data_IF_824573995774
#
_entry.id   IF_824573995774
#
_cell.length_a   1.000
_cell.length_b   1.000
_cell.length_c   1.000
_cell.angle_alpha   90.00
_cell.angle_beta   90.00
_cell.angle_gamma   90.00
#
_symmetry.space_group_name_H-M   'P 1'
#
loop_
_entity.id
_entity.type
_entity.pdbx_description
1 polymer ?
#
# COMPACT_ATOMS: atom_id res chain seq x y z
N UNK A 1 -3.55 -27.13 39.96
CA UNK A 1 -5.14 -27.35 39.91
C UNK A 1 -5.42 -27.13 38.42
N UNK A 2 -5.96 -27.82 37.56
CA UNK A 2 -6.28 -27.58 36.26
C UNK A 2 -7.69 -26.75 36.50
N UNK A 3 -7.66 -25.46 36.23
CA UNK A 3 -9.72 -24.76 36.05
C UNK A 3 -9.27 -24.43 34.52
N UNK A 4 -9.79 -25.03 33.93
CA UNK A 4 -10.35 -24.68 32.49
C UNK A 4 -11.98 -24.33 33.22
N UNK A 5 -12.76 -22.99 31.99
CA UNK A 5 -13.86 -22.68 31.83
C UNK A 5 -13.66 -21.29 32.38
N UNK A 6 -14.15 -20.60 30.76
CA UNK A 6 -14.76 -20.73 30.03
C UNK A 6 -16.52 -20.04 30.34
N UNK A 7 -16.63 -19.22 29.24
CA UNK A 7 -17.69 -18.37 28.84
C UNK A 7 -17.04 -17.12 27.35
N UNK A 8 -17.47 -16.69 26.87
CA UNK A 8 -18.49 -16.77 26.42
C UNK A 8 -19.47 -15.59 26.61
N UNK A 9 -18.70 -14.54 25.86
CA UNK A 9 -19.27 -13.04 25.32
C UNK A 9 -18.82 -11.99 24.22
N UNK A 10 -19.79 -12.04 23.35
CA UNK A 10 -18.98 -11.72 21.90
C UNK A 10 -18.76 -10.34 21.30
N UNK A 11 -17.40 -10.74 21.96
CA UNK A 11 -16.47 -9.38 21.77
C UNK A 11 -15.47 -10.37 20.35
N UNK A 12 -15.38 -9.45 19.40
CA UNK A 12 -14.51 -10.26 18.22
C UNK A 12 -13.07 -9.76 18.83
N UNK A 13 -12.44 -11.04 19.33
CA UNK A 13 -11.16 -10.77 19.75
C UNK A 13 -9.81 -10.80 18.80
N UNK A 14 -9.22 -10.58 18.61
CA UNK A 14 -7.53 -10.56 17.57
C UNK A 14 -8.03 -11.85 16.96
N UNK A 15 -8.22 -13.21 17.48
CA UNK A 15 -8.73 -14.42 16.86
C UNK A 15 -9.70 -14.62 15.77
N UNK A 16 -10.91 -13.96 16.01
CA UNK A 16 -12.10 -13.40 15.60
C UNK A 16 -11.50 -12.09 13.82
N UNK A 17 -10.79 -11.38 14.34
CA UNK A 17 -10.82 -10.56 13.71
C UNK A 17 -9.79 -11.03 12.09
N UNK A 18 -8.83 -12.12 12.92
CA UNK A 18 -7.83 -12.73 11.83
C UNK A 18 -8.51 -14.10 11.03
N UNK A 19 -9.59 -14.62 11.18
CA UNK A 19 -10.36 -15.27 10.52
C UNK A 19 -11.40 -14.08 9.51
N UNK A 20 -11.82 -13.16 9.91
CA UNK A 20 -12.56 -12.04 8.70
C UNK A 20 -11.93 -11.48 7.93
N UNK A 21 -10.29 -10.96 8.43
CA UNK A 21 -9.27 -11.13 7.34
C UNK A 21 -8.83 -12.20 6.30
N UNK A 22 -8.86 -13.37 7.16
CA UNK A 22 -8.52 -14.59 6.40
C UNK A 22 -9.63 -14.51 5.15
N UNK A 23 -10.76 -14.61 5.53
CA UNK A 23 -11.93 -14.67 4.83
C UNK A 23 -12.38 -13.62 3.57
N UNK A 24 -11.58 -12.60 3.69
CA UNK A 24 -12.09 -11.26 3.01
C UNK A 24 -11.32 -11.24 1.89
N UNK A 25 -9.69 -11.43 2.19
CA UNK A 25 -8.86 -12.07 1.39
C UNK A 25 -9.07 -13.41 0.56
N UNK A 26 -9.39 -14.19 0.91
CA UNK A 26 -9.73 -15.60 0.00
C UNK A 26 -11.12 -14.75 -1.20
N UNK A 27 -12.64 -14.04 -0.53
CA UNK A 27 -13.36 -13.57 -1.16
C UNK A 27 -12.87 -12.32 -2.59
N UNK A 28 -12.05 -11.86 -2.10
CA UNK A 28 -11.09 -10.90 -2.81
C UNK A 28 -10.00 -11.13 -4.01
N UNK A 29 -9.65 -12.86 -3.79
CA UNK A 29 -8.46 -13.22 -4.59
C UNK A 29 -9.17 -13.82 -5.82
N UNK A 30 -10.78 -14.16 -5.00
CA UNK A 30 -11.72 -15.25 -5.62
C UNK A 30 -12.07 -14.18 -6.71
N UNK A 31 -12.48 -12.78 -6.43
CA UNK A 31 -12.71 -11.68 -7.05
C UNK A 31 -12.41 -11.13 -8.51
N UNK A 32 -10.84 -11.49 -8.17
CA UNK A 32 -9.46 -11.15 -9.03
C UNK A 32 -9.60 -12.30 -9.85
N UNK A 33 -9.47 -13.31 -10.00
CA UNK A 33 -9.83 -14.36 -10.63
C UNK A 33 -11.02 -14.28 -11.62
N UNK A 34 -11.99 -13.93 -11.21
CA UNK A 34 -13.57 -14.18 -11.76
C UNK A 34 -13.14 -12.83 -12.88
N UNK A 35 -12.86 -11.81 -12.32
CA UNK A 35 -12.62 -10.43 -13.53
C UNK A 35 -11.44 -10.26 -14.34
N UNK A 36 -10.46 -11.62 -14.00
CA UNK A 36 -9.48 -12.26 -15.19
C UNK A 36 -9.97 -13.16 -16.48
N UNK A 37 -10.72 -14.28 -15.68
CA UNK A 37 -11.41 -14.72 -16.69
C UNK A 37 -12.49 -14.40 -17.47
N UNK A 38 -13.16 -12.93 -16.98
CA UNK A 38 -13.96 -12.77 -18.41
C UNK A 38 -13.05 -11.77 -19.16
N UNK A 39 -11.88 -11.21 -18.62
CA UNK A 39 -11.37 -10.27 -20.00
C UNK A 39 -10.84 -11.23 -20.62
N UNK A 40 -10.48 -12.59 -20.73
CA UNK A 40 -9.71 -13.81 -21.63
C UNK A 40 -11.27 -14.09 -22.40
N UNK A 41 -12.00 -14.48 -21.97
CA UNK A 41 -13.22 -14.60 -23.19
C UNK A 41 -13.79 -13.67 -23.93
N UNK A 42 -13.65 -11.97 -23.57
CA UNK A 42 -14.00 -11.11 -24.01
C UNK A 42 -13.01 -10.67 -25.40
N UNK A 43 -11.37 -11.01 -25.16
CA UNK A 43 -10.33 -10.80 -26.72
C UNK A 43 -10.73 -12.00 -27.30
N UNK A 44 -11.17 -13.42 -26.98
CA UNK A 44 -11.55 -14.50 -28.04
C UNK A 44 -13.07 -14.14 -28.74
N UNK A 45 -13.73 -13.51 -28.11
CA UNK A 45 -15.60 -13.18 -28.86
C UNK A 45 -15.14 -12.14 -29.67
N UNK A 46 -13.99 -11.06 -29.50
CA UNK A 46 -13.72 -9.58 -30.27
C UNK A 46 -13.04 -10.12 -31.22
N UNK A 47 -12.42 -11.09 -31.64
CA UNK A 47 -11.86 -11.57 -32.81
C UNK A 47 -12.52 -12.30 -33.93
N UNK A 48 -13.47 -12.91 -33.41
CA UNK A 48 -14.75 -13.45 -34.07
C UNK A 48 -16.15 -12.49 -34.58
N UNK A 49 -15.89 -10.89 -33.91
CA UNK A 49 -17.96 -10.69 -34.44
C UNK A 49 -17.11 -8.75 -34.75
N UNK A 50 -16.24 -8.56 -35.33
CA UNK A 50 -16.20 -7.64 -36.30
C UNK A 50 -17.44 -7.27 -37.30
N UNK A 51 -18.65 -7.47 -36.79
CA UNK A 51 -20.03 -6.11 -37.47
C UNK A 51 -20.96 -5.97 -36.53
N UNK A 52 -21.20 -4.48 -37.08
CA UNK A 52 -22.21 -4.18 -36.17
C UNK A 52 -22.18 -3.35 -34.84
N UNK A 53 -22.14 -2.24 -35.73
CA UNK A 53 -22.66 -0.72 -34.40
C UNK A 53 -23.79 -0.31 -34.02
N UNK A 54 -23.25 -0.86 -32.79
CA UNK A 54 -24.56 -0.68 -32.00
C UNK A 54 -23.96 -0.47 -30.19
N UNK A 55 -22.76 -0.51 -30.32
CA UNK A 55 -21.77 -0.85 -29.31
C UNK A 55 -21.11 -0.24 -28.01
N UNK A 56 -21.29 1.46 -28.52
CA UNK A 56 -21.16 2.40 -27.34
C UNK A 56 -21.04 2.87 -26.41
N UNK A 57 -22.85 2.60 -25.96
CA UNK A 57 -23.62 3.13 -24.54
C UNK A 57 -23.79 2.16 -23.62
N UNK A 58 -23.26 0.19 -24.02
CA UNK A 58 -23.19 -0.30 -22.82
C UNK A 58 -21.48 -0.63 -22.34
N UNK A 59 -20.85 -0.04 -23.35
CA UNK A 59 -19.07 -0.12 -22.56
C UNK A 59 -18.92 0.75 -21.61
N UNK A 60 -19.99 2.00 -21.80
CA UNK A 60 -19.50 3.14 -20.83
C UNK A 60 -19.83 2.78 -19.75
N UNK A 61 -21.40 2.31 -19.09
CA UNK A 61 -21.85 1.95 -17.96
C UNK A 61 -20.79 1.22 -17.41
N UNK A 62 -20.31 0.01 -18.15
CA UNK A 62 -19.41 -1.26 -17.61
C UNK A 62 -18.11 -0.58 -16.96
N UNK A 63 -17.88 0.38 -17.89
CA UNK A 63 -16.24 1.10 -17.48
C UNK A 63 -16.43 2.27 -16.01
N UNK A 64 -18.07 2.46 -16.11
CA UNK A 64 -18.15 3.41 -14.58
C UNK A 64 -18.49 2.71 -13.40
N UNK A 65 -19.38 1.72 -13.40
CA UNK A 65 -19.51 0.58 -12.46
C UNK A 65 -18.37 -0.11 -11.65
N UNK A 66 -17.04 -0.38 -12.75
CA UNK A 66 -15.98 -0.93 -12.20
C UNK A 66 -15.07 0.05 -11.74
N UNK A 67 -14.76 1.23 -12.30
CA UNK A 67 -14.15 2.66 -11.63
C UNK A 67 -15.08 2.83 -10.25
N UNK A 68 -16.29 2.75 -9.95
CA UNK A 68 -17.08 2.82 -8.81
C UNK A 68 -16.55 1.47 -7.34
N UNK A 69 -16.58 0.62 -8.16
CA UNK A 69 -16.35 -0.56 -7.21
C UNK A 69 -15.26 -0.77 -6.70
N UNK A 70 -13.92 -0.04 -7.78
CA UNK A 70 -12.29 0.08 -6.97
C UNK A 70 -12.19 1.34 -6.12
N UNK A 71 -12.91 2.70 -6.46
CA UNK A 71 -13.46 3.72 -5.72
C UNK A 71 -13.65 2.87 -4.11
N UNK A 72 -14.50 2.25 -4.21
CA UNK A 72 -15.04 1.42 -2.67
C UNK A 72 -13.95 0.48 -2.29
N UNK A 73 -13.59 0.01 -2.47
CA UNK A 73 -11.92 -1.32 -2.73
C UNK A 73 -10.66 -0.11 -1.79
N UNK A 74 -10.79 0.91 -2.54
CA UNK A 74 -9.89 1.83 -1.63
C UNK A 74 -10.11 2.46 -0.87
N UNK A 75 -11.71 2.95 -0.45
CA UNK A 75 -11.87 3.21 0.84
C UNK A 75 -11.56 1.87 2.12
N UNK A 76 -12.05 0.53 1.76
CA UNK A 76 -11.60 -0.22 2.46
C UNK A 76 -10.34 -0.48 2.42
N UNK A 77 -9.83 -0.75 1.33
CA UNK A 77 -7.81 -0.34 1.71
C UNK A 77 -7.58 0.40 3.07
N UNK A 78 -7.87 1.49 3.23
CA UNK A 78 -7.83 2.78 4.08
C UNK A 78 -8.33 2.40 5.32
N UNK A 79 -9.43 1.71 5.46
CA UNK A 79 -9.75 1.57 6.62
C UNK A 79 -9.21 0.30 7.09
N UNK A 80 -8.65 -1.02 6.54
CA UNK A 80 -7.77 -1.70 6.62
C UNK A 80 -6.47 -0.93 6.80
N UNK A 81 -5.65 -0.21 6.56
CA UNK A 81 -4.82 0.27 6.91
C UNK A 81 -4.57 0.61 8.43
N UNK A 82 -5.51 1.44 8.94
CA UNK A 82 -5.66 1.51 10.40
C UNK A 82 -5.65 0.91 11.31
N UNK A 83 -5.87 -0.78 10.81
CA UNK A 83 -5.54 -1.67 11.87
C UNK A 83 -3.92 -2.02 11.96
N UNK A 84 -3.05 -1.83 10.96
CA UNK A 84 -2.18 -1.85 10.89
C UNK A 84 -1.26 -1.22 12.30
N UNK A 85 -1.82 -0.27 12.94
CA UNK A 85 -1.08 -0.06 14.05
C UNK A 85 -2.08 -0.25 15.34
N UNK A 86 -3.16 -1.25 15.27
CA UNK A 86 -3.78 -1.61 16.64
C UNK A 86 -3.69 -3.13 16.33
N UNK A 87 -3.75 -3.84 15.70
CA UNK A 87 -3.49 -5.62 16.01
C UNK A 87 -2.06 -5.86 16.51
N UNK A 88 -2.03 -6.34 17.63
CA UNK A 88 -0.85 -6.94 18.19
C UNK A 88 -0.65 -8.21 17.59
N UNK A 89 -1.89 -9.04 17.63
CA UNK A 89 -1.69 -10.64 17.58
C UNK A 89 -1.35 -11.40 15.70
N UNK A 90 -0.44 -11.94 16.30
CA UNK A 90 -0.08 -12.85 15.32
C UNK A 90 -0.62 -12.87 13.87
N UNK A 91 -1.86 -13.74 14.60
CA UNK A 91 -2.28 -14.23 12.79
C UNK A 91 -3.46 -13.45 12.69
N UNK A 92 -3.87 -12.03 13.41
CA UNK A 92 -4.92 -11.12 13.15
C UNK A 92 -3.35 -10.07 12.21
N UNK A 93 -2.40 -10.04 12.06
CA UNK A 93 -1.52 -9.00 10.90
C UNK A 93 -1.01 -10.08 10.27
N UNK A 94 -0.91 -11.09 10.03
CA UNK A 94 -0.80 -11.80 8.66
C UNK A 94 -2.40 -11.88 8.03
N UNK A 95 -3.09 -11.98 8.63
CA UNK A 95 -4.19 -12.21 8.12
C UNK A 95 -4.33 -10.77 7.16
N UNK A 96 -4.07 -9.29 8.15
CA UNK A 96 -4.51 -8.65 7.41
C UNK A 96 -3.34 -7.52 6.44
N UNK A 97 -2.47 -8.68 6.09
CA UNK A 97 -1.38 -8.96 5.07
C UNK A 97 -1.75 -9.09 4.17
N UNK A 98 -2.42 -10.20 4.04
CA UNK A 98 -3.23 -11.41 3.36
C UNK A 98 -4.15 -10.91 2.60
N UNK A 99 -4.75 -9.65 3.44
CA UNK A 99 -6.12 -8.68 2.53
C UNK A 99 -5.47 -8.02 1.68
N UNK A 100 -4.90 -7.46 2.44
CA UNK A 100 -4.10 -6.21 1.57
C UNK A 100 -3.67 -6.56 0.33
N UNK A 101 -2.82 -7.72 0.23
CA UNK A 101 -2.41 -8.21 -0.77
C UNK A 101 -3.43 -8.53 -2.19
N UNK A 102 -4.42 -9.17 -1.36
CA UNK A 102 -5.60 -9.78 -2.09
C UNK A 102 -6.32 -8.50 -2.78
N UNK A 103 -6.18 -7.35 -1.86
CA UNK A 103 -6.82 -5.63 -2.39
C UNK A 103 -5.83 -5.47 -3.41
N UNK A 104 -4.30 -5.80 -3.45
CA UNK A 104 -3.52 -5.42 -4.96
C UNK A 104 -3.28 -6.00 -5.88
N UNK A 105 -4.43 -7.10 -5.89
CA UNK A 105 -4.40 -8.18 -7.30
C UNK A 105 -5.49 -6.71 -8.14
N UNK A 106 -6.48 -6.35 -7.09
CA UNK A 106 -7.89 -5.71 -7.61
C UNK A 106 -7.10 -4.54 -8.00
N UNK A 107 -6.75 -3.68 -6.90
CA UNK A 107 -5.84 -2.72 -7.61
C UNK A 107 -3.95 -2.51 -7.59
N UNK A 108 -3.55 -3.02 -8.69
CA UNK A 108 -2.66 -3.10 -9.08
C UNK A 108 -1.54 -2.20 -8.15
N UNK A 109 -1.94 -0.54 -8.19
CA UNK A 109 -1.17 0.14 -7.44
C UNK A 109 -0.67 0.09 -6.32
N UNK A 110 -1.20 -0.86 -5.50
CA UNK A 110 -1.83 -1.19 -3.89
C UNK A 110 -0.14 -2.38 -4.09
N UNK A 111 -0.21 -3.02 -5.14
CA UNK A 111 0.70 -4.94 -4.82
C UNK A 111 2.06 -4.03 -4.17
N UNK A 112 2.81 -3.34 -4.52
CA UNK A 112 4.02 -2.96 -3.94
C UNK A 112 3.68 -3.01 -2.78
N UNK A 113 3.77 -2.37 -1.95
CA UNK A 113 3.41 -1.75 -0.84
C UNK A 113 2.32 -3.42 0.17
N UNK A 114 1.57 -4.18 -0.13
CA UNK A 114 0.64 -4.93 0.19
C UNK A 114 2.02 -6.25 0.36
N UNK A 115 2.72 -6.56 -0.55
CA UNK A 115 4.13 -7.22 -0.73
C UNK A 115 4.94 -6.89 0.90
N UNK A 116 5.25 -5.85 0.63
CA UNK A 116 6.11 -5.40 1.91
C UNK A 116 5.39 -5.39 3.11
N UNK A 117 4.03 -5.30 2.96
CA UNK A 117 3.44 -5.57 4.53
C UNK A 117 3.17 -7.04 4.82
N UNK A 118 3.12 -8.40 3.55
CA UNK A 118 3.14 -9.48 4.05
C UNK A 118 5.07 -9.68 4.40
N UNK A 119 5.86 -9.07 4.08
CA UNK A 119 7.68 -9.29 4.16
C UNK A 119 7.34 -9.16 5.90
N UNK A 120 6.97 -7.54 6.03
CA UNK A 120 7.18 -6.99 7.75
C UNK A 120 5.99 -8.03 8.53
N UNK A 121 5.37 -8.54 8.00
CA UNK A 121 4.25 -9.44 8.97
C UNK A 121 5.05 -10.82 9.23
N UNK A 122 5.61 -11.30 8.69
CA UNK A 122 6.14 -12.59 8.40
C UNK A 122 7.03 -13.15 9.45
N UNK A 123 6.53 -14.32 9.60
CA UNK A 123 7.40 -15.47 10.63
C UNK A 123 7.94 -17.09 10.71
N UNK A 124 9.34 -17.14 11.15
CA UNK A 124 9.88 -18.19 10.39
C UNK A 124 9.17 -19.79 11.04
N UNK A 125 9.28 -20.03 9.91
CA UNK A 125 8.50 -21.31 9.49
C UNK A 125 9.02 -22.53 10.68
N UNK A 126 10.47 -22.40 11.35
CA UNK A 126 10.61 -23.31 11.77
C UNK A 126 10.57 -22.72 13.53
N UNK A 127 10.43 -22.14 13.82
CA UNK A 127 9.75 -21.44 15.12
C UNK A 127 8.55 -20.75 15.33
N UNK A 128 7.62 -21.69 16.42
CA UNK A 128 5.90 -20.68 16.48
C UNK A 128 5.93 -19.33 16.62
N UNK A 129 7.46 -18.86 17.44
CA UNK A 129 6.87 -17.92 17.94
C UNK A 129 7.71 -16.54 17.38
N UNK A 130 9.04 -17.04 16.52
CA UNK A 130 9.71 -16.63 16.45
C UNK A 130 9.12 -15.34 14.75
N UNK A 131 9.27 -13.90 15.00
CA UNK A 131 9.56 -13.12 13.74
C UNK A 131 10.65 -13.70 12.97
N UNK A 132 10.24 -13.25 11.27
CA UNK A 132 11.47 -13.76 10.57
C UNK A 132 12.30 -12.24 9.91
N UNK A 133 13.25 -12.41 10.89
CA UNK A 133 13.94 -10.93 11.12
C UNK A 133 14.93 -10.80 9.59
N UNK A 134 15.04 -12.31 9.00
CA UNK A 134 15.70 -11.74 8.23
C UNK A 134 15.13 -11.02 7.08
N UNK A 135 13.86 -11.54 6.43
CA UNK A 135 12.86 -10.79 5.46
C UNK A 135 12.39 -9.61 6.31
N UNK A 136 11.56 -9.61 7.71
CA UNK A 136 11.81 -8.11 8.07
C UNK A 136 12.43 -7.07 7.74
N UNK A 137 13.50 -7.39 8.04
CA UNK A 137 14.68 -6.33 8.14
C UNK A 137 15.02 -6.02 6.28
N UNK A 138 15.11 -7.07 5.32
CA UNK A 138 15.06 -6.97 3.89
C UNK A 138 14.16 -6.17 3.61
N UNK A 139 12.89 -6.47 3.86
CA UNK A 139 11.63 -5.42 3.66
C UNK A 139 12.47 -3.93 3.82
N UNK A 140 12.51 -3.92 5.47
CA UNK A 140 12.70 -2.37 5.73
C UNK A 140 14.26 -1.66 5.01
N UNK A 141 15.20 -2.63 5.22
CA UNK A 141 15.89 -1.86 3.69
C UNK A 141 15.48 -1.64 2.88
N UNK A 142 14.18 -2.07 1.93
CA UNK A 142 13.87 -1.84 0.59
C UNK A 142 13.45 -1.12 0.59
N UNK A 143 12.86 0.04 1.48
CA UNK A 143 11.84 1.22 1.61
C UNK A 143 12.88 2.29 2.10
N UNK A 144 13.31 2.72 1.08
CA UNK A 144 14.69 3.92 0.85
C UNK A 144 13.69 4.97 0.73
N UNK A 145 14.25 5.94 0.59
CA UNK A 145 14.23 7.30 0.13
C UNK A 145 13.69 7.56 -1.57
N UNK A 146 14.19 6.40 -2.29
CA UNK A 146 13.60 6.25 -3.70
C UNK A 146 12.13 5.72 -4.10
N UNK A 147 12.47 4.74 -3.04
CA UNK A 147 10.73 3.97 -2.92
C UNK A 147 9.52 4.59 -2.30
N UNK A 148 10.08 5.54 -1.52
CA UNK A 148 9.22 6.46 -0.69
C UNK A 148 8.71 7.50 -1.54
N UNK A 149 9.65 8.29 -2.46
CA UNK A 149 9.26 8.90 -3.53
C UNK A 149 8.62 8.94 -4.63
N UNK A 150 8.54 7.93 -5.02
CA UNK A 150 7.72 6.70 -5.73
C UNK A 150 6.13 6.51 -5.08
N UNK A 151 5.79 6.40 -4.15
CA UNK A 151 4.93 5.61 -3.30
C UNK A 151 3.83 7.41 -3.43
N UNK A 152 2.64 6.75 -3.81
CA UNK A 152 1.60 7.50 -3.41
C UNK A 152 1.12 7.75 -2.02
N UNK A 153 0.20 8.30 -1.31
CA UNK A 153 -0.09 8.15 0.19
C UNK A 153 -0.70 7.12 0.62
N UNK A 154 -1.64 6.45 -0.91
CA UNK A 154 -2.45 5.50 -0.78
C UNK A 154 -1.89 4.25 -0.65
N UNK A 155 -0.94 3.94 -1.17
CA UNK A 155 0.45 3.07 -0.97
C UNK A 155 1.17 3.03 0.45
N UNK A 156 1.64 4.21 0.61
CA UNK A 156 2.51 4.75 2.06
C UNK A 156 1.67 4.49 3.05
N UNK A 157 0.47 4.64 3.47
CA UNK A 157 -0.35 4.39 4.41
C UNK A 157 -0.47 3.47 5.14
N UNK A 158 -0.08 2.19 4.80
CA UNK A 158 -0.39 0.85 5.50
C UNK A 158 1.14 0.67 5.90
N UNK A 159 2.26 1.03 5.16
CA UNK A 159 3.72 0.94 5.64
C UNK A 159 3.97 1.51 6.54
N UNK A 160 3.51 2.91 6.58
CA UNK A 160 3.79 3.99 7.88
C UNK A 160 3.31 3.95 8.62
N UNK A 161 1.49 2.87 8.81
CA UNK A 161 1.05 2.48 10.52
C UNK A 161 1.83 1.46 10.50
N UNK A 162 2.02 0.58 9.53
CA UNK A 162 3.18 -0.53 10.51
C UNK A 162 4.79 0.08 10.99
N UNK A 163 5.26 0.88 10.25
CA UNK A 163 6.11 1.76 11.19
C UNK A 163 6.12 1.73 12.66
N UNK A 164 4.47 2.30 12.39
CA UNK A 164 4.17 3.20 13.76
C UNK A 164 3.42 2.30 14.91
N UNK A 165 3.62 0.83 14.14
CA UNK A 165 3.27 -0.40 15.00
C UNK A 165 4.73 -0.90 15.68
N UNK A 166 6.00 -1.21 14.90
CA UNK A 166 7.34 -1.61 15.16
C UNK A 166 7.52 -0.50 15.73
N UNK A 167 8.05 0.19 15.61
CA UNK A 167 8.58 1.82 16.97
C UNK A 167 7.63 1.47 18.15
N UNK A 168 6.52 1.26 18.35
CA UNK A 168 5.78 0.98 19.79
C UNK A 168 5.94 -0.27 20.23
N UNK A 169 5.76 -1.43 19.97
CA UNK A 169 5.34 -2.64 20.12
C UNK A 169 6.63 -3.50 19.64
N UNK A 170 7.49 -3.78 18.66
CA UNK A 170 8.20 -4.54 18.82
C UNK A 170 9.02 -4.81 20.00
N UNK A 171 9.42 -6.02 20.56
CA UNK A 171 10.12 -6.14 21.74
C UNK A 171 11.59 -6.13 20.85
N UNK A 172 11.68 -6.02 19.92
CA UNK A 172 13.03 -5.82 19.15
C UNK A 172 13.73 -5.08 18.82
N UNK A 173 14.72 -4.61 19.62
CA UNK A 173 15.78 -3.09 19.04
C UNK A 173 15.85 -3.21 17.37
N UNK A 174 16.37 -4.00 16.74
CA UNK A 174 16.63 -4.36 15.68
C UNK A 174 15.77 -3.76 14.71
N UNK A 175 14.75 -4.54 14.76
CA UNK A 175 13.14 -4.01 14.33
C UNK A 175 12.53 -2.34 14.48
N UNK A 176 12.94 -2.37 15.62
CA UNK A 176 12.00 -0.94 16.08
C UNK A 176 13.52 0.16 15.26
N UNK A 177 14.64 0.28 15.07
CA UNK A 177 15.67 0.58 14.72
C UNK A 177 15.44 1.37 12.95
N UNK A 178 15.53 -0.44 12.39
CA UNK A 178 14.75 -0.49 11.02
C UNK A 178 13.80 0.09 10.66
N UNK A 179 12.34 0.10 11.86
CA UNK A 179 11.19 0.98 11.34
C UNK A 179 11.22 2.69 11.42
N UNK A 180 12.36 2.74 12.34
CA UNK A 180 12.86 4.28 12.44
C UNK A 180 13.45 4.53 11.42
N UNK A 181 14.53 4.50 10.75
CA UNK A 181 15.37 4.40 9.70
C UNK A 181 14.21 4.47 8.24
N UNK A 182 13.52 3.65 8.26
CA UNK A 182 11.84 3.84 7.04
C UNK A 182 11.42 4.53 7.09
N UNK A 183 10.57 5.32 8.72
CA UNK A 183 10.22 6.50 8.61
C UNK A 183 11.06 7.74 8.67
N UNK A 184 12.21 7.96 8.65
CA UNK A 184 13.26 8.73 8.53
C UNK A 184 13.11 9.23 6.70
N UNK A 185 13.03 8.25 6.07
CA UNK A 185 13.26 8.04 4.90
C UNK A 185 12.29 8.74 4.33
N UNK A 186 10.86 8.10 4.86
CA UNK A 186 9.74 8.60 4.26
C UNK A 186 9.76 10.10 4.41
N UNK A 187 10.22 11.01 5.52
CA UNK A 187 9.76 12.26 5.82
C UNK A 187 10.71 12.96 4.92
N UNK A 188 11.65 12.34 5.17
CA UNK A 188 13.02 13.45 3.74
C UNK A 188 12.68 13.05 2.14
N UNK A 189 11.84 12.26 2.42
CA UNK A 189 11.47 11.42 0.80
C UNK A 189 9.85 13.37 0.73
N UNK A 190 9.62 12.93 1.65
CA UNK A 190 8.17 13.94 1.39
C UNK A 190 8.98 15.50 1.53
N UNK A 191 9.48 15.65 2.38
CA UNK A 191 10.04 17.00 2.62
C UNK A 191 10.87 17.70 1.50
N UNK A 192 11.48 16.37 0.19
CA UNK A 192 12.02 16.35 -1.07
C UNK A 192 11.07 17.15 -2.18
N UNK A 193 9.63 16.60 -2.10
CA UNK A 193 8.81 16.76 -3.00
C UNK A 193 8.17 18.06 -3.20
N UNK A 194 8.31 19.05 -2.61
CA UNK A 194 7.88 20.41 -2.05
C UNK A 194 9.24 21.48 -2.84
N UNK A 195 10.55 21.15 -2.92
CA UNK A 195 11.73 21.89 -3.60
C UNK A 195 11.85 21.80 -4.75
N UNK A 196 11.30 21.03 -4.94
CA UNK A 196 10.78 21.31 -6.78
C UNK A 196 9.69 21.47 -7.89
N UNK A 197 8.57 21.91 -6.79
CA UNK A 197 7.83 22.95 -7.45
C UNK A 197 7.81 24.06 -7.79
N UNK A 198 8.97 25.04 -6.56
CA UNK A 198 8.92 26.40 -6.65
C UNK A 198 10.35 26.67 -7.51
N UNK A 199 10.84 25.98 -8.63
CA UNK A 199 12.06 25.76 -9.24
C UNK A 199 11.27 25.87 -10.89
N UNK A 200 9.95 25.86 -11.12
CA UNK A 200 9.55 25.93 -12.24
C UNK A 200 9.08 27.84 -12.71
N UNK A 201 8.86 28.34 -11.75
CA UNK A 201 8.57 29.61 -12.32
C UNK A 201 9.09 31.28 -11.94
N UNK A 202 10.88 30.52 -11.84
CA UNK A 202 11.68 31.47 -11.79
C UNK A 202 12.83 31.56 -13.50
N UNK A 203 12.12 30.95 -14.32
CA UNK A 203 12.58 30.67 -15.50
C UNK A 203 12.33 31.64 -16.83
N UNK A 204 12.06 32.78 -16.79
CA UNK A 204 11.15 33.23 -17.50
C UNK A 204 11.59 34.60 -17.42
N UNK A 205 12.83 35.22 -17.69
CA UNK A 205 13.41 36.67 -18.92
C UNK A 205 13.67 38.00 -17.70
N UNK A 206 15.04 38.25 -18.16
CA UNK A 206 15.79 39.11 -18.46
C UNK A 206 16.38 39.27 -18.94
N UNK A 207 17.24 39.12 -20.39
CA UNK A 207 17.95 39.61 -21.40
C UNK A 207 17.72 40.80 -21.75
N UNK A 208 17.87 41.65 -22.05
CA UNK A 208 18.00 42.88 -22.66
C UNK A 208 18.49 44.55 -21.94
N UNK A 209 19.17 45.22 -22.20
CA UNK A 209 19.68 46.65 -21.81
C UNK A 209 20.91 46.67 -20.97
N UNK A 210 22.13 46.03 -21.20
CA UNK A 210 23.27 46.91 -22.67
C UNK A 210 23.22 48.39 -21.98
N UNK A 211 24.05 49.24 -21.23
CA UNK A 211 24.87 49.91 -21.94
C UNK A 211 24.37 51.92 -21.28
N UNK A 212 25.07 52.46 -20.36
CA UNK A 212 25.91 52.87 -20.51
C UNK A 212 26.50 53.61 -19.43
N UNK A 213 28.06 54.22 -19.46
CA UNK A 213 28.66 55.35 -18.61
C UNK A 213 29.09 55.23 -17.12
N UNK A 214 29.89 55.38 -16.22
CA UNK A 214 30.77 56.36 -16.77
C UNK A 214 32.24 55.61 -16.17
N UNK A 215 33.23 56.26 -17.46
CA UNK A 215 34.59 56.28 -16.87
C UNK A 215 35.05 57.92 -16.46
N UNK A 216 36.16 57.63 -15.23
CA UNK A 216 36.60 59.12 -15.36
C UNK A 216 37.18 58.41 -13.69
N UNK A 217 38.23 58.15 -13.88
CA UNK A 217 39.65 57.98 -12.93
C UNK A 217 40.37 59.45 -13.03
N UNK A 218 40.31 60.59 -12.43
CA UNK A 218 41.42 61.64 -12.32
C UNK A 218 41.54 61.71 -11.14
#
# INVERSE_FOLDING_TARGET
GRKRGGGGGGSLGEVGVARTFNALAALWRCLAVSGGAERDKGEKEKRENNKNNSNNNNNNNNIEEEEKDKARMRQHVHALSQWAVLLTGREAREGLAKALEAAGAILPELLPAAQLMVALNSWDSRSVDEPDYDRRLAAYRSMDRVFWGACTPFQALPLTLQCLFDLRASEDLVLRQAAAVAMEELIIAASSSEEGEEKEEEGGGNKKKEKEKEEEEE
#
